data_IF_207973923480
#
_entry.id   IF_207973923480
#
_cell.length_a   1.000
_cell.length_b   1.000
_cell.length_c   1.000
_cell.angle_alpha   90.00
_cell.angle_beta   90.00
_cell.angle_gamma   90.00
#
_symmetry.space_group_name_H-M   'P 1'
#
loop_
_entity.id
_entity.type
_entity.pdbx_description
1 polymer ?
#
# COMPACT_ATOMS: atom_id res chain seq x y z
N UNK A 1 29.11 37.28 -48.92
CA UNK A 1 29.22 36.11 -47.44
C UNK A 1 28.88 36.67 -46.40
N UNK A 2 28.13 37.70 -45.70
CA UNK A 2 27.87 37.82 -44.29
C UNK A 2 26.50 36.96 -44.05
N UNK A 3 25.42 37.71 -44.92
CA UNK A 3 24.13 36.85 -44.97
C UNK A 3 23.75 35.54 -44.13
N UNK A 4 25.03 34.71 -44.65
CA UNK A 4 24.78 33.20 -44.50
C UNK A 4 24.94 32.63 -42.92
N UNK A 5 25.66 33.27 -42.16
CA UNK A 5 26.20 33.50 -40.44
C UNK A 5 24.75 33.85 -39.84
N UNK A 6 24.11 34.90 -40.12
CA UNK A 6 22.77 35.20 -39.51
C UNK A 6 21.51 34.43 -39.87
N UNK A 7 21.69 33.40 -40.10
CA UNK A 7 20.62 32.30 -40.72
C UNK A 7 20.36 31.76 -39.62
N UNK A 8 18.87 31.39 -39.30
CA UNK A 8 18.47 30.63 -37.84
C UNK A 8 18.92 29.22 -38.15
N UNK A 9 19.43 28.25 -36.77
CA UNK A 9 19.98 27.09 -37.31
C UNK A 9 18.74 26.86 -37.11
N UNK A 10 18.23 24.56 -37.75
CA UNK A 10 17.23 24.57 -37.19
C UNK A 10 17.11 24.03 -35.81
N UNK A 11 15.94 23.65 -35.04
CA UNK A 11 15.57 23.10 -33.71
C UNK A 11 16.31 21.56 -34.12
N UNK A 12 16.56 20.64 -35.35
CA UNK A 12 17.13 19.46 -34.79
C UNK A 12 18.73 19.80 -34.82
N UNK A 13 19.43 20.94 -35.62
CA UNK A 13 20.45 20.96 -35.51
C UNK A 13 20.87 21.46 -34.51
N UNK A 14 20.45 22.18 -33.78
CA UNK A 14 20.35 22.90 -32.31
C UNK A 14 20.73 21.53 -31.27
N UNK A 15 19.79 20.70 -31.02
CA UNK A 15 19.41 19.38 -30.72
C UNK A 15 20.69 18.27 -30.68
N UNK A 16 21.01 18.14 -32.33
CA UNK A 16 22.36 17.48 -32.21
C UNK A 16 23.54 17.91 -31.89
N UNK A 17 23.72 19.70 -31.88
CA UNK A 17 24.84 20.29 -31.45
C UNK A 17 24.56 19.59 -29.51
N UNK A 18 23.59 20.20 -29.25
CA UNK A 18 23.57 19.86 -27.79
C UNK A 18 23.67 18.73 -27.24
N UNK A 19 23.52 17.63 -28.32
CA UNK A 19 23.89 16.27 -27.47
C UNK A 19 25.35 16.09 -28.12
N UNK A 20 25.64 16.77 -28.96
CA UNK A 20 27.71 15.88 -29.50
C UNK A 20 28.54 16.95 -28.47
N UNK A 21 27.87 17.76 -28.05
CA UNK A 21 28.67 18.52 -26.49
C UNK A 21 28.81 18.17 -25.21
N UNK A 22 27.29 17.15 -24.60
CA UNK A 22 27.18 16.78 -23.90
C UNK A 22 27.82 15.57 -24.18
N UNK A 23 28.27 14.52 -25.40
CA UNK A 23 28.87 13.52 -25.09
C UNK A 23 29.98 13.83 -24.86
N UNK A 24 30.25 14.69 -25.63
CA UNK A 24 32.04 15.41 -25.55
C UNK A 24 32.53 15.77 -24.05
N UNK A 25 31.38 16.27 -23.43
CA UNK A 25 31.95 16.85 -21.59
C UNK A 25 31.74 15.56 -21.22
N UNK A 26 30.91 14.66 -21.35
CA UNK A 26 30.89 13.54 -20.25
C UNK A 26 32.25 12.26 -20.57
N UNK A 27 32.69 12.44 -22.35
CA UNK A 27 33.93 11.76 -22.60
C UNK A 27 35.37 12.39 -21.70
N UNK A 28 35.26 14.19 -21.98
CA UNK A 28 36.24 14.73 -20.79
C UNK A 28 36.08 14.07 -19.22
N UNK A 29 35.19 14.05 -19.00
CA UNK A 29 34.56 14.17 -17.37
C UNK A 29 35.52 12.16 -17.08
N UNK A 30 34.52 11.61 -18.13
CA UNK A 30 34.88 9.96 -17.61
C UNK A 30 36.95 10.24 -18.15
N UNK A 31 37.24 10.91 -18.78
CA UNK A 31 38.94 11.10 -19.35
C UNK A 31 39.76 11.55 -18.16
N UNK A 32 39.13 12.59 -17.18
CA UNK A 32 39.83 13.36 -16.15
C UNK A 32 39.61 12.59 -14.71
N UNK A 33 38.54 11.92 -14.93
CA UNK A 33 37.94 10.81 -13.27
C UNK A 33 39.10 9.44 -13.63
N UNK A 34 39.65 8.95 -14.87
CA UNK A 34 40.53 8.34 -15.14
C UNK A 34 41.95 8.42 -14.57
N UNK A 35 42.02 9.57 -14.59
CA UNK A 35 43.86 10.14 -14.72
C UNK A 35 43.31 10.22 -13.26
N UNK A 36 42.44 10.85 -12.12
CA UNK A 36 42.06 11.26 -10.62
C UNK A 36 43.14 9.95 -9.74
N UNK A 37 43.44 10.35 -9.06
CA UNK A 37 44.00 9.75 -7.89
C UNK A 37 43.43 9.74 -6.24
N UNK A 38 42.79 11.11 -6.11
CA UNK A 38 41.57 11.30 -4.88
C UNK A 38 40.21 11.90 -5.67
N UNK A 39 39.32 11.68 -4.64
CA UNK A 39 37.62 12.23 -5.21
C UNK A 39 37.28 12.48 -3.77
N UNK A 40 36.10 13.25 -3.90
CA UNK A 40 35.41 13.31 -2.86
C UNK A 40 33.70 13.45 -3.21
N UNK A 41 33.31 13.16 -2.81
CA UNK A 41 31.25 12.82 -3.19
C UNK A 41 30.47 13.67 -2.07
N UNK A 42 29.58 14.92 -3.23
CA UNK A 42 28.61 15.52 -2.00
C UNK A 42 27.45 15.51 -2.89
N UNK A 43 26.53 15.17 -1.89
CA UNK A 43 25.12 14.70 -1.89
C UNK A 43 24.27 15.59 -1.50
N UNK A 44 23.23 16.34 -2.19
CA UNK A 44 22.40 17.29 -1.94
C UNK A 44 21.16 17.31 -2.49
N UNK A 45 20.14 17.51 -2.06
CA UNK A 45 18.45 17.74 -2.38
C UNK A 45 18.22 18.98 -3.35
N UNK A 46 18.05 18.83 -4.76
CA UNK A 46 17.62 19.71 -5.70
C UNK A 46 16.55 19.16 -6.04
N UNK A 47 15.59 20.17 -6.75
CA UNK A 47 14.22 19.94 -7.33
C UNK A 47 14.73 20.62 -8.60
N UNK A 48 13.92 19.31 -9.34
CA UNK A 48 13.71 19.89 -11.03
C UNK A 48 13.10 20.83 -11.42
N UNK A 49 13.16 20.91 -12.93
CA UNK A 49 11.86 21.73 -13.60
C UNK A 49 10.68 21.17 -13.62
N UNK A 50 10.43 20.18 -13.03
CA UNK A 50 9.15 19.66 -12.95
C UNK A 50 8.75 19.94 -11.20
N UNK A 51 9.28 20.43 -10.03
CA UNK A 51 9.35 20.53 -9.03
C UNK A 51 9.33 19.16 -8.35
N UNK A 52 10.21 18.02 -8.77
CA UNK A 52 10.58 16.81 -7.78
C UNK A 52 11.71 16.83 -7.47
N UNK A 53 11.98 16.35 -6.12
CA UNK A 53 12.73 16.40 -5.63
C UNK A 53 13.81 15.33 -5.96
N UNK A 54 15.11 15.69 -5.90
CA UNK A 54 15.86 14.22 -6.56
C UNK A 54 17.42 14.20 -5.83
N UNK A 55 18.29 13.71 -5.77
CA UNK A 55 19.59 13.72 -5.01
C UNK A 55 20.43 13.49 -6.45
N UNK A 56 20.89 15.14 -5.75
CA UNK A 56 22.32 15.43 -6.76
C UNK A 56 23.33 14.94 -5.97
N UNK A 57 23.96 14.41 -6.93
CA UNK A 57 25.66 13.49 -6.68
C UNK A 57 26.50 14.37 -7.43
N UNK A 58 27.58 15.42 -6.97
CA UNK A 58 28.73 16.38 -7.34
C UNK A 58 29.86 15.00 -6.88
N UNK A 59 30.81 15.18 -7.96
CA UNK A 59 32.33 14.75 -7.19
C UNK A 59 33.39 16.03 -7.48
N UNK A 60 33.92 15.81 -6.34
CA UNK A 60 34.80 17.19 -6.85
C UNK A 60 36.40 16.03 -6.35
N UNK A 61 37.24 16.47 -7.41
CA UNK A 61 38.56 15.21 -7.70
C UNK A 61 39.58 16.39 -8.06
N UNK A 62 40.80 15.78 -7.97
CA UNK A 62 41.84 16.22 -8.77
C UNK A 62 42.37 15.99 -10.29
N UNK A 63 42.75 17.07 -10.95
CA UNK A 63 43.39 16.74 -12.13
C UNK A 63 44.75 17.62 -12.41
N UNK A 64 45.84 17.12 -12.51
CA UNK A 64 46.81 17.67 -12.45
C UNK A 64 47.15 18.18 -10.75
N UNK A 65 47.33 20.12 -10.84
CA UNK A 65 47.07 20.61 -10.07
C UNK A 65 45.85 21.97 -9.70
N UNK A 66 44.34 21.38 -10.22
CA UNK A 66 43.00 21.76 -10.37
C UNK A 66 42.15 20.99 -9.63
N UNK A 67 41.53 21.34 -9.19
CA UNK A 67 40.10 21.17 -8.12
C UNK A 67 38.95 21.38 -9.35
N UNK A 68 38.12 20.37 -9.42
CA UNK A 68 37.06 19.95 -10.19
C UNK A 68 36.34 19.97 -9.32
N UNK A 69 34.89 20.20 -9.90
CA UNK A 69 34.02 19.77 -9.28
C UNK A 69 32.41 19.44 -10.15
N UNK A 70 31.74 18.82 -10.72
CA UNK A 70 30.56 17.66 -11.80
C UNK A 70 30.07 17.48 -10.60
N UNK A 71 28.71 18.02 -11.58
CA UNK A 71 27.06 16.68 -10.91
C UNK A 71 27.53 15.46 -11.94
N UNK A 72 27.73 14.23 -11.46
CA UNK A 72 27.03 13.02 -11.84
C UNK A 72 26.15 12.48 -12.46
N UNK A 73 25.35 12.73 -11.14
CA UNK A 73 24.42 12.10 -11.51
C UNK A 73 22.80 12.83 -10.33
N UNK A 74 21.67 13.03 -11.29
CA UNK A 74 20.66 13.26 -10.35
C UNK A 74 19.66 11.98 -10.40
N UNK A 75 20.15 11.29 -9.43
CA UNK A 75 18.65 9.99 -8.58
C UNK A 75 17.68 10.50 -8.13
N UNK A 76 16.45 9.70 -8.79
CA UNK A 76 15.15 9.70 -7.85
C UNK A 76 15.62 9.32 -5.99
N UNK A 77 14.55 10.01 -5.28
CA UNK A 77 14.87 9.60 -4.01
C UNK A 77 14.11 8.45 -3.49
N UNK A 78 13.45 7.88 -4.58
CA UNK A 78 12.32 6.91 -4.40
C UNK A 78 12.85 5.80 -4.89
N UNK A 79 13.66 4.61 -3.91
CA UNK A 79 14.13 3.66 -4.38
C UNK A 79 12.77 2.27 -4.52
N UNK A 80 11.78 2.47 -3.57
CA UNK A 80 10.81 1.22 -3.49
C UNK A 80 9.49 1.66 -2.98
N UNK A 81 8.53 0.87 -3.49
CA UNK A 81 6.87 0.92 -2.51
C UNK A 81 6.98 -0.37 -1.92
N UNK A 82 6.15 -0.01 -0.91
CA UNK A 82 5.11 -1.40 -0.13
C UNK A 82 3.87 -1.08 -0.43
N UNK A 83 3.16 -2.25 -0.95
CA UNK A 83 1.90 -2.15 -1.37
C UNK A 83 1.13 -3.38 -0.19
N UNK A 84 0.23 -3.21 -0.26
CA UNK A 84 -0.96 -4.14 0.21
C UNK A 84 -0.99 -5.45 -0.82
N UNK A 85 -0.12 -5.16 -1.81
CA UNK A 85 -0.53 -6.67 -2.94
C UNK A 85 -1.82 -6.82 -3.81
N UNK A 86 -2.31 -5.90 -3.50
CA UNK A 86 -3.52 -5.70 -4.06
C UNK A 86 -3.43 -5.76 -6.07
N UNK A 87 -4.28 -6.59 -6.92
CA UNK A 87 -3.74 -6.00 -7.99
C UNK A 87 -3.78 -4.99 -8.72
N UNK A 88 -4.54 -4.53 -8.29
CA UNK A 88 -4.46 -2.50 -8.53
C UNK A 88 -3.21 -1.84 -8.21
N UNK A 89 -2.25 -2.55 -7.21
CA UNK A 89 -1.49 -2.06 -6.91
C UNK A 89 -0.15 -2.54 -7.29
N UNK A 90 -0.21 -4.07 -7.42
CA UNK A 90 1.24 -4.85 -8.25
C UNK A 90 0.98 -5.30 -9.39
N UNK A 91 0.00 -5.10 -9.78
CA UNK A 91 -0.51 -5.55 -11.82
C UNK A 91 0.43 -4.90 -12.34
N UNK A 92 0.80 -6.35 -13.61
CA UNK A 92 2.18 -6.09 -14.69
C UNK A 92 1.55 -4.74 -15.31
N UNK A 93 0.74 -4.74 -15.26
CA UNK A 93 0.73 -3.42 -16.83
C UNK A 93 -0.04 -2.39 -16.20
N UNK A 94 -1.16 -2.33 -15.16
CA UNK A 94 -1.87 -1.15 -14.59
C UNK A 94 -1.47 -1.15 -13.49
N UNK A 95 -0.96 -2.00 -12.49
CA UNK A 95 -0.53 -1.66 -11.33
C UNK A 95 0.17 -0.72 -10.69
N UNK A 96 -0.61 0.25 -9.86
CA UNK A 96 0.28 0.98 -9.25
C UNK A 96 1.79 1.56 -9.11
N UNK A 97 2.13 0.02 -9.20
CA UNK A 97 4.06 0.04 -8.72
C UNK A 97 4.69 0.32 -10.23
N UNK A 98 4.03 -0.57 -11.49
CA UNK A 98 4.42 -0.33 -12.30
C UNK A 98 4.29 0.81 -13.12
N UNK A 99 2.96 1.23 -13.18
CA UNK A 99 2.60 3.37 -13.14
C UNK A 99 3.49 4.23 -12.93
N UNK A 100 3.73 4.21 -11.66
CA UNK A 100 4.51 4.81 -11.05
C UNK A 100 6.24 4.82 -11.70
N UNK A 101 6.59 3.58 -11.27
CA UNK A 101 7.98 3.31 -11.93
C UNK A 101 8.35 4.05 -13.18
N UNK A 102 7.23 3.94 -13.88
CA UNK A 102 7.14 4.81 -15.78
C UNK A 102 6.93 6.46 -15.23
N UNK A 103 6.40 6.65 -14.13
CA UNK A 103 6.28 8.10 -13.94
C UNK A 103 7.49 8.45 -13.14
N UNK A 104 8.77 7.91 -12.55
CA UNK A 104 9.70 8.63 -11.73
C UNK A 104 10.92 8.21 -12.41
N UNK A 105 10.64 7.41 -13.75
CA UNK A 105 11.28 7.08 -14.67
C UNK A 105 12.61 6.38 -14.16
N UNK A 106 12.82 5.25 -13.23
CA UNK A 106 13.66 4.06 -13.12
C UNK A 106 12.79 3.05 -12.15
N UNK A 107 13.40 2.13 -12.15
CA UNK A 107 13.59 0.86 -11.59
C UNK A 107 13.00 1.27 -10.60
N UNK A 108 11.80 0.65 -10.05
CA UNK A 108 11.60 0.95 -8.13
C UNK A 108 11.28 -0.89 -7.93
N UNK A 109 11.78 -0.95 -6.37
CA UNK A 109 11.42 -2.10 -5.98
C UNK A 109 9.96 -2.29 -5.23
N UNK A 110 9.16 -2.99 -5.53
CA UNK A 110 8.02 -3.76 -4.86
C UNK A 110 8.24 -4.71 -4.12
N UNK A 111 7.46 -3.82 -2.89
CA UNK A 111 7.64 -4.98 -1.53
C UNK A 111 5.90 -5.20 -1.44
N UNK A 112 5.62 -6.20 -0.80
CA UNK A 112 4.46 -6.66 -0.38
C UNK A 112 4.65 -6.46 0.93
N UNK A 113 3.35 -5.59 1.82
CA UNK A 113 3.31 -5.21 2.71
C UNK A 113 3.23 -6.42 3.62
N UNK A 114 4.30 -6.26 5.14
CA UNK A 114 4.54 -7.32 5.74
C UNK A 114 3.87 -7.43 6.60
N UNK A 115 2.99 -6.41 7.02
CA UNK A 115 1.54 -6.55 8.09
C UNK A 115 0.30 -7.18 7.01
N UNK A 116 0.03 -7.13 6.40
CA UNK A 116 -1.02 -7.53 5.30
C UNK A 116 -0.89 -9.16 4.91
N UNK A 117 0.65 -9.18 4.25
CA UNK A 117 0.93 -11.22 4.64
C UNK A 117 0.59 -11.30 5.75
N UNK A 118 1.18 -11.34 6.54
CA UNK A 118 0.87 -11.60 8.63
C UNK A 118 -0.57 -11.85 8.84
N UNK A 119 -1.38 -11.09 8.30
CA UNK A 119 -2.86 -11.22 8.05
C UNK A 119 -3.64 -12.17 7.41
N UNK A 120 -3.17 -12.03 5.89
CA UNK A 120 -3.42 -13.25 5.22
C UNK A 120 -2.95 -14.57 5.93
N UNK A 121 -1.99 -15.00 6.08
CA UNK A 121 -1.81 -15.93 6.94
C UNK A 121 -2.03 -16.44 7.81
N UNK A 122 -2.78 -15.27 8.73
CA UNK A 122 -3.38 -15.43 9.78
C UNK A 122 -4.93 -16.25 9.33
N UNK A 123 -5.45 -15.17 8.33
CA UNK A 123 -6.68 -16.00 7.88
C UNK A 123 -7.05 -17.07 7.17
N UNK A 124 -6.16 -17.88 6.65
CA UNK A 124 -5.47 -18.75 6.21
C UNK A 124 -5.90 -20.13 7.70
N UNK A 125 -5.26 -19.62 8.79
CA UNK A 125 -4.95 -20.70 9.78
C UNK A 125 -6.29 -19.96 10.39
N UNK A 126 -7.13 -19.60 10.77
CA UNK A 126 -8.56 -19.22 11.07
C UNK A 126 -9.09 -20.37 10.36
N UNK A 127 -8.94 -20.96 9.18
CA UNK A 127 -10.21 -21.97 8.21
C UNK A 127 -9.13 -23.42 9.01
N UNK A 128 -8.40 -23.75 9.65
CA UNK A 128 -7.87 -24.77 10.58
C UNK A 128 -8.86 -24.88 11.71
N UNK A 129 -9.19 -23.61 12.38
CA UNK A 129 -9.64 -23.56 13.61
C UNK A 129 -11.02 -22.76 13.37
N UNK A 130 -12.14 -23.05 12.36
CA UNK A 130 -13.12 -22.24 11.62
C UNK A 130 -14.52 -22.83 13.00
N UNK A 131 -14.79 -24.30 12.98
CA UNK A 131 -15.24 -24.81 14.09
C UNK A 131 -15.36 -24.15 15.69
N UNK A 132 -14.47 -23.60 15.98
CA UNK A 132 -13.85 -23.08 17.50
C UNK A 132 -14.21 -21.84 17.29
N UNK A 133 -14.27 -21.42 16.20
CA UNK A 133 -14.71 -19.68 15.74
C UNK A 133 -16.04 -19.36 15.80
N UNK A 134 -16.62 -20.34 14.83
CA UNK A 134 -18.55 -20.10 15.00
C UNK A 134 -18.56 -20.31 16.08
N UNK A 135 -17.99 -21.40 17.26
CA UNK A 135 -18.91 -21.59 18.11
C UNK A 135 -18.54 -20.55 19.31
N UNK A 136 -17.62 -20.07 19.37
CA UNK A 136 -17.47 -19.04 20.36
C UNK A 136 -18.11 -17.39 20.04
N UNK A 137 -18.13 -17.55 18.77
CA UNK A 137 -18.88 -16.32 18.01
C UNK A 137 -20.53 -16.35 18.62
N UNK A 138 -21.00 -17.89 17.97
CA UNK A 138 -22.65 -18.16 18.53
C UNK A 138 -22.66 -17.61 20.29
N UNK A 139 -21.91 -18.13 21.11
CA UNK A 139 -22.09 -18.04 21.93
C UNK A 139 -21.92 -16.53 22.84
N UNK A 140 -20.47 -15.85 22.10
CA UNK A 140 -20.90 -14.63 22.45
C UNK A 140 -21.88 -13.28 22.02
N UNK A 141 -22.40 -13.71 20.58
CA UNK A 141 -23.33 -13.17 20.23
C UNK A 141 -24.75 -13.61 21.30
N UNK A 142 -24.83 -14.42 21.43
CA UNK A 142 -25.87 -14.86 22.33
C UNK A 142 -26.00 -14.08 23.71
N UNK A 143 -24.89 -14.08 24.14
CA UNK A 143 -24.94 -12.80 25.31
C UNK A 143 -24.73 -11.97 25.07
N UNK A 144 -23.65 -11.10 24.37
CA UNK A 144 -24.11 -9.47 23.59
C UNK A 144 -24.96 -8.85 23.07
N UNK A 145 -25.50 -9.50 22.06
CA UNK A 145 -26.46 -9.02 21.29
C UNK A 145 -28.19 -8.40 21.49
N UNK A 146 -28.23 -9.49 22.64
CA UNK A 146 -29.20 -9.31 23.54
C UNK A 146 -29.09 -8.60 24.78
N UNK A 147 -30.34 -7.07 25.23
CA UNK A 147 -29.72 -6.13 25.84
C UNK A 147 -29.87 -6.82 27.08
N UNK A 148 -30.57 -8.07 27.27
CA UNK A 148 -30.93 -8.23 28.72
C UNK A 148 -30.08 -9.09 29.17
N UNK A 149 -29.41 -10.42 28.16
CA UNK A 149 -28.78 -11.15 28.45
C UNK A 149 -27.15 -10.64 28.81
N UNK A 150 -26.62 -9.68 28.10
CA UNK A 150 -25.65 -8.80 28.14
C UNK A 150 -25.89 -8.15 29.69
N UNK A 151 -26.49 -7.71 30.23
CA UNK A 151 -26.75 -7.06 31.71
C UNK A 151 -26.98 -8.09 32.90
N UNK A 152 -27.37 -9.45 32.38
CA UNK A 152 -27.32 -10.30 33.37
C UNK A 152 -26.00 -10.51 33.49
N UNK A 153 -25.06 -10.99 32.35
CA UNK A 153 -23.59 -11.49 32.82
C UNK A 153 -22.65 -10.06 33.06
N UNK A 154 -22.94 -9.42 32.43
CA UNK A 154 -22.43 -8.35 33.55
C UNK A 154 -22.73 -8.24 35.09
N UNK A 155 -24.04 -8.43 35.56
CA UNK A 155 -24.22 -8.66 37.08
C UNK A 155 -23.15 -10.11 37.54
N UNK A 156 -23.51 -11.12 36.63
CA UNK A 156 -22.63 -12.33 37.52
C UNK A 156 -21.03 -12.20 37.43
N UNK A 157 -20.56 -10.84 36.15
CA UNK A 157 -18.82 -11.00 36.67
C UNK A 157 -18.95 -9.88 37.30
N UNK A 158 -19.60 -9.25 37.89
CA UNK A 158 -19.85 -8.17 39.15
C UNK A 158 -19.60 -9.07 40.30
N UNK A 159 -20.47 -9.96 40.54
CA UNK A 159 -20.97 -10.82 41.31
C UNK A 159 -19.66 -11.61 41.71
N UNK A 160 -19.12 -11.91 40.76
CA UNK A 160 -17.29 -12.63 40.72
C UNK A 160 -16.37 -12.43 40.94
N UNK A 161 -16.18 -10.70 40.87
CA UNK A 161 -15.22 -10.11 41.02
C UNK A 161 -14.49 -10.37 39.58
N UNK A 162 -15.34 -10.25 38.54
CA UNK A 162 -14.36 -10.67 37.69
C UNK A 162 -13.34 -9.27 37.03
N UNK A 163 -12.26 -9.28 36.47
CA UNK A 163 -11.39 -8.66 36.03
C UNK A 163 -12.20 -7.83 34.72
N UNK A 164 -12.85 -8.45 34.15
CA UNK A 164 -13.71 -7.89 32.93
C UNK A 164 -15.63 -7.59 33.18
N UNK A 165 -15.69 -6.54 32.53
CA UNK A 165 -17.24 -5.89 33.06
C UNK A 165 -18.03 -6.58 31.70
N UNK A 166 -17.99 -7.56 31.08
CA UNK A 166 -18.12 -7.81 29.83
C UNK A 166 -17.41 -8.48 28.84
N UNK A 167 -18.04 -9.17 27.75
CA UNK A 167 -17.57 -9.67 26.66
C UNK A 167 -17.46 -8.91 25.41
N UNK A 168 -16.66 -8.91 24.67
CA UNK A 168 -15.96 -8.10 23.06
C UNK A 168 -17.36 -8.58 22.09
N UNK A 169 -17.51 -7.88 21.75
CA UNK A 169 -18.70 -8.19 20.31
C UNK A 169 -17.23 -8.47 19.39
N UNK A 170 -17.88 -9.64 18.32
CA UNK A 170 -17.24 -10.02 17.32
C UNK A 170 -17.52 -9.35 16.34
N UNK A 171 -16.49 -9.30 15.35
CA UNK A 171 -16.78 -8.08 14.67
C UNK A 171 -15.74 -8.62 13.35
N UNK A 172 -16.22 -9.11 12.32
CA UNK A 172 -15.91 -10.08 11.16
C UNK A 172 -14.51 -8.66 10.45
N UNK A 173 -14.59 -7.73 10.42
CA UNK A 173 -13.78 -6.93 9.47
C UNK A 173 -12.41 -6.09 9.86
N UNK A 174 -12.09 -7.09 10.93
CA UNK A 174 -10.85 -6.64 11.42
C UNK A 174 -10.32 -7.68 12.35
N UNK A 175 -9.38 -8.52 11.82
CA UNK A 175 -8.96 -9.29 12.06
C UNK A 175 -8.13 -9.51 13.73
N UNK A 176 -7.95 -8.50 13.94
CA UNK A 176 -6.83 -8.34 15.33
C UNK A 176 -8.02 -8.47 16.52
N UNK A 177 -9.03 -8.18 16.17
CA UNK A 177 -10.32 -8.03 17.01
C UNK A 177 -11.12 -9.81 17.57
N UNK A 178 -10.50 -10.71 16.63
CA UNK A 178 -10.72 -11.87 17.21
C UNK A 178 -9.60 -12.41 17.96
N UNK A 179 -8.51 -12.58 18.02
CA UNK A 179 -7.87 -12.61 18.91
C UNK A 179 -8.13 -12.16 20.40
N UNK A 180 -8.64 -10.77 20.47
CA UNK A 180 -8.71 -10.15 21.59
C UNK A 180 -10.17 -10.72 22.29
N UNK A 181 -11.00 -11.09 21.45
CA UNK A 181 -12.52 -12.00 21.52
C UNK A 181 -12.35 -13.48 22.47
N UNK A 182 -11.46 -14.04 21.70
CA UNK A 182 -10.88 -15.52 21.72
C UNK A 182 -9.93 -15.01 23.30
N UNK A 183 -9.22 -14.36 23.85
CA UNK A 183 -8.56 -14.52 24.91
C UNK A 183 -9.85 -13.80 26.11
N UNK A 184 -10.57 -12.96 25.62
CA UNK A 184 -12.07 -12.41 26.56
C UNK A 184 -12.56 -13.70 27.02
N UNK A 185 -12.90 -14.43 26.10
CA UNK A 185 -13.57 -15.77 26.22
C UNK A 185 -13.13 -16.79 27.30
N UNK A 186 -11.72 -17.28 26.85
CA UNK A 186 -11.10 -17.36 27.53
C UNK A 186 -10.83 -17.00 29.32
N UNK A 187 -10.77 -16.32 29.19
CA UNK A 187 -10.82 -15.18 30.78
C UNK A 187 -11.83 -15.42 31.61
N UNK A 188 -12.92 -15.46 30.63
CA UNK A 188 -14.36 -15.70 31.18
C UNK A 188 -14.59 -16.49 31.49
N UNK A 189 -14.30 -17.82 30.90
CA UNK A 189 -14.46 -19.46 30.53
C UNK A 189 -15.33 -20.40 31.77
N UNK A 190 -15.22 -19.90 33.03
CA UNK A 190 -15.98 -20.52 33.86
C UNK A 190 -17.15 -19.48 33.86
N UNK A 191 -17.34 -18.36 34.17
CA UNK A 191 -18.46 -17.56 33.99
C UNK A 191 -19.53 -17.81 32.98
N UNK A 192 -18.62 -17.87 31.35
CA UNK A 192 -19.58 -18.02 30.32
C UNK A 192 -20.66 -19.55 30.81
N UNK A 193 -19.68 -20.50 31.14
CA UNK A 193 -20.51 -21.87 31.48
C UNK A 193 -21.59 -21.83 32.17
N UNK A 194 -21.09 -20.64 33.84
CA UNK A 194 -22.69 -20.47 34.61
C UNK A 194 -23.70 -19.72 33.75
N UNK A 195 -22.79 -19.03 33.33
CA UNK A 195 -24.19 -18.04 32.37
C UNK A 195 -25.22 -19.19 31.60
N UNK A 196 -24.67 -19.78 30.46
CA UNK A 196 -25.23 -20.81 29.47
C UNK A 196 -26.19 -22.13 30.17
N UNK A 197 -25.57 -22.61 31.15
CA UNK A 197 -26.01 -23.20 32.30
C UNK A 197 -27.53 -22.58 33.04
N UNK A 198 -27.65 -21.44 33.58
CA UNK A 198 -28.87 -20.59 34.20
C UNK A 198 -29.64 -20.17 32.49
N UNK A 199 -29.03 -20.48 31.71
CA UNK A 199 -29.94 -20.17 30.29
C UNK A 199 -30.32 -21.06 29.84
N UNK A 200 -29.81 -22.30 30.31
CA UNK A 200 -30.38 -23.80 29.48
C UNK A 200 -29.62 -23.55 28.15
N UNK A 201 -28.96 -23.33 28.35
CA UNK A 201 -27.81 -23.46 26.67
C UNK A 201 -26.78 -24.64 26.80
N UNK A 202 -27.03 -25.67 25.72
CA UNK A 202 -25.99 -26.70 25.96
C UNK A 202 -25.00 -26.84 24.75
N UNK A 203 -23.94 -26.49 25.31
CA UNK A 203 -22.98 -26.64 24.41
C UNK A 203 -21.68 -27.87 24.70
N UNK A 204 -21.85 -28.89 24.08
CA UNK A 204 -21.35 -30.26 24.62
C UNK A 204 -19.40 -30.06 25.01
N UNK A 205 -18.93 -29.13 23.54
CA UNK A 205 -18.03 -28.61 23.55
C UNK A 205 -16.95 -27.98 24.21
N UNK A 206 -18.14 -27.71 25.18
CA UNK A 206 -17.64 -26.87 26.64
C UNK A 206 -17.17 -27.27 27.60
N UNK A 207 -17.07 -29.02 27.26
CA UNK A 207 -16.97 -30.08 28.68
C UNK A 207 -16.24 -31.10 28.00
N UNK A 208 -16.09 -30.83 26.36
CA UNK A 208 -14.71 -31.90 26.22
C UNK A 208 -13.25 -31.26 26.19
N UNK A 209 -12.66 -32.20 27.08
CA UNK A 209 -10.82 -31.57 27.11
C UNK A 209 -10.29 -31.61 25.83
N UNK A 210 -10.40 -31.86 24.81
CA UNK A 210 -9.83 -31.87 23.52
C UNK A 210 -9.80 -31.01 23.08
N UNK A 211 -10.98 -30.55 23.04
CA UNK A 211 -12.02 -29.26 21.97
C UNK A 211 -11.22 -28.10 23.05
N UNK A 212 -11.38 -27.60 24.39
CA UNK A 212 -11.11 -26.81 25.40
C UNK A 212 -9.40 -26.59 25.18
N UNK A 213 -8.70 -27.79 24.61
CA UNK A 213 -6.84 -27.49 24.86
C UNK A 213 -7.21 -26.83 23.10
N UNK A 214 -7.76 -27.03 22.77
CA UNK A 214 -7.26 -26.60 21.08
C UNK A 214 -7.70 -25.12 20.98
N UNK A 215 -9.12 -24.63 21.94
CA UNK A 215 -9.19 -23.32 22.23
C UNK A 215 -8.28 -22.78 22.58
N UNK A 216 -7.64 -22.93 23.47
CA UNK A 216 -6.43 -22.24 24.71
C UNK A 216 -5.45 -22.04 23.65
N UNK A 217 -4.60 -23.60 23.25
CA UNK A 217 -3.97 -23.34 22.43
C UNK A 217 -3.72 -22.24 21.00
N UNK A 218 -5.44 -22.13 20.73
CA UNK A 218 -5.46 -20.67 19.26
C UNK A 218 -5.55 -19.88 20.26
N UNK A 219 -6.47 -19.39 21.80
CA UNK A 219 -6.23 -17.68 21.78
C UNK A 219 -4.78 -17.68 22.31
N UNK A 220 -3.81 -18.45 22.33
CA UNK A 220 -2.14 -17.87 22.56
C UNK A 220 -2.10 -17.81 21.66
N UNK A 221 -1.97 -18.83 20.75
CA UNK A 221 -1.53 -18.25 19.32
C UNK A 221 -1.99 -16.85 18.56
N UNK A 222 -3.23 -16.62 18.70
CA UNK A 222 -3.83 -15.59 17.77
C UNK A 222 -3.22 -14.60 18.83
N UNK A 223 -2.91 -14.37 20.15
CA UNK A 223 -2.67 -13.62 20.95
C UNK A 223 -1.22 -12.87 20.69
N UNK A 224 0.21 -13.92 20.40
CA UNK A 224 0.96 -13.89 19.70
C UNK A 224 1.08 -13.12 18.29
N UNK A 225 0.28 -13.14 16.93
CA UNK A 225 -0.31 -13.24 16.09
C UNK A 225 -0.17 -11.35 16.14
N UNK A 226 -1.69 -10.94 17.11
CA UNK A 226 -1.71 -9.74 17.57
C UNK A 226 -0.67 -8.82 18.07
N UNK A 227 0.20 -9.18 18.92
CA UNK A 227 1.18 -8.58 19.26
C UNK A 227 2.03 -8.23 18.02
N UNK A 228 2.35 -9.35 17.44
CA UNK A 228 3.57 -9.16 16.44
C UNK A 228 3.18 -7.86 15.48
N UNK A 229 1.48 -8.08 15.25
CA UNK A 229 1.09 -7.16 13.91
C UNK A 229 1.10 -5.53 14.82
N UNK A 230 1.02 -5.55 15.92
CA UNK A 230 0.74 -4.38 17.11
C UNK A 230 2.70 -3.82 17.10
N UNK A 231 3.73 -4.35 17.27
CA UNK A 231 5.20 -4.50 17.10
C UNK A 231 5.27 -3.47 15.29
N UNK A 232 4.88 -4.63 14.98
CA UNK A 232 5.32 -4.16 13.09
C UNK A 232 4.32 -2.83 12.97
N UNK A 233 3.37 -2.28 13.60
CA UNK A 233 3.01 -1.24 13.29
C UNK A 233 3.46 -0.01 14.19
N UNK A 234 3.78 -0.28 15.13
CA UNK A 234 4.43 1.11 16.21
C UNK A 234 5.98 1.09 15.76
N UNK A 235 6.45 0.43 14.87
CA UNK A 235 7.70 1.00 14.24
C UNK A 235 7.79 1.73 13.10
N UNK A 236 6.69 1.96 12.88
CA UNK A 236 6.17 3.34 12.28
C UNK A 236 5.91 4.59 12.45
N UNK A 237 6.16 4.80 14.12
CA UNK A 237 6.02 5.72 14.84
C UNK A 237 6.04 7.19 14.79
N UNK A 238 4.88 7.96 14.78
CA UNK A 238 5.27 9.57 15.07
C UNK A 238 6.37 10.54 14.55
N UNK A 239 7.84 10.09 14.45
CA UNK A 239 8.56 11.17 14.38
C UNK A 239 9.26 10.59 12.49
N UNK A 240 8.53 9.28 11.91
CA UNK A 240 8.88 9.55 10.60
C UNK A 240 7.80 9.67 10.10
N UNK A 241 6.41 9.95 10.82
CA UNK A 241 5.13 10.64 9.96
C UNK A 241 4.82 11.89 10.00
N UNK A 242 5.87 13.13 10.66
CA UNK A 242 5.99 13.79 10.97
C UNK A 242 6.72 14.53 9.73
N UNK A 243 8.00 13.78 9.48
CA UNK A 243 9.13 14.16 8.94
C UNK A 243 8.87 13.65 7.30
N UNK A 244 7.86 12.77 7.04
CA UNK A 244 7.14 12.17 5.63
C UNK A 244 6.39 12.94 5.11
N UNK A 245 5.48 13.47 6.29
CA UNK A 245 4.45 14.25 6.16
C UNK A 245 4.56 15.53 5.89
N UNK A 246 6.01 16.04 5.61
CA UNK A 246 6.01 17.67 5.53
C UNK A 246 5.76 18.04 4.24
N UNK A 247 4.74 19.21 4.23
CA UNK A 247 3.96 19.78 3.04
C UNK A 247 3.60 19.00 1.54
N UNK A 248 5.05 18.57 1.43
CA UNK A 248 4.95 18.19 -0.19
C UNK A 248 4.33 17.13 -0.47
N UNK A 249 4.02 16.16 0.75
CA UNK A 249 3.68 14.83 0.11
C UNK A 249 2.05 15.14 0.48
N UNK A 250 1.50 16.11 1.47
CA UNK A 250 0.52 16.27 1.61
C UNK A 250 -0.85 16.98 0.63
N UNK A 251 0.34 17.84 -0.19
CA UNK A 251 -0.59 18.48 -1.50
C UNK A 251 -0.68 17.11 -2.45
N UNK A 252 0.08 16.52 -2.93
CA UNK A 252 -0.39 15.52 -3.62
C UNK A 252 -1.35 14.44 -2.97
N UNK A 253 -1.70 13.97 -1.91
CA UNK A 253 -2.95 13.95 -1.02
C UNK A 253 -3.77 14.08 -1.69
N UNK A 254 -4.23 15.86 -1.29
CA UNK A 254 -4.85 16.57 -1.82
C UNK A 254 -5.25 16.98 -2.94
N UNK A 255 -4.00 16.76 -3.56
CA UNK A 255 -4.58 16.61 -5.19
C UNK A 255 -5.56 15.26 -5.51
N UNK A 256 -4.83 13.52 -5.09
CA UNK A 256 -5.76 12.96 -5.30
C UNK A 256 -7.06 12.80 -4.46
N UNK A 257 -7.33 13.48 -3.33
CA UNK A 257 -8.48 13.86 -2.69
C UNK A 257 -9.60 14.45 -3.52
N UNK A 258 -9.08 15.79 -4.61
CA UNK A 258 -9.75 16.88 -4.92
C UNK A 258 -10.01 15.67 -6.58
N UNK A 259 -9.03 15.22 -7.20
CA UNK A 259 -9.39 14.88 -8.06
C UNK A 259 -10.50 13.32 -7.82
N UNK A 260 -10.17 12.68 -6.77
CA UNK A 260 -11.59 12.03 -6.72
C UNK A 260 -12.64 12.55 -5.81
N UNK A 261 -12.71 13.87 -5.63
CA UNK A 261 -14.16 13.88 -5.29
C UNK A 261 -14.78 14.82 -6.68
N UNK A 262 -13.50 15.48 -7.28
CA UNK A 262 -14.29 16.14 -9.20
C UNK A 262 -15.08 15.08 -9.82
N UNK A 263 -14.26 13.62 -9.61
CA UNK A 263 -14.65 12.66 -10.64
C UNK A 263 -16.02 12.44 -9.64
N UNK A 264 -16.26 11.91 -8.13
CA UNK A 264 -17.44 11.56 -7.53
C UNK A 264 -18.46 12.57 -7.78
N UNK A 265 -18.14 14.02 -7.55
CA UNK A 265 -18.98 15.13 -8.08
C UNK A 265 -19.67 15.00 -9.55
N UNK A 266 -18.91 14.73 -10.32
CA UNK A 266 -18.98 14.67 -12.27
C UNK A 266 -20.18 13.44 -12.40
N UNK A 267 -19.80 12.28 -11.53
CA UNK A 267 -20.58 10.82 -11.78
C UNK A 267 -21.94 11.87 -11.20
N UNK A 268 -21.98 12.04 -10.00
CA UNK A 268 -23.32 12.23 -9.29
C UNK A 268 -23.81 13.41 -9.95
N UNK A 269 -23.36 14.44 -10.51
CA UNK A 269 -23.98 15.75 -11.29
C UNK A 269 -25.06 15.01 -12.64
N UNK A 270 -24.44 13.67 -13.53
CA UNK A 270 -24.35 13.02 -14.35
C UNK A 270 -25.29 12.17 -14.02
N UNK A 271 -25.78 11.41 -12.57
CA UNK A 271 -26.89 10.60 -12.19
C UNK A 271 -27.85 11.43 -11.98
N UNK A 272 -27.61 12.85 -12.13
CA UNK A 272 -28.49 13.42 -11.35
C UNK A 272 -29.64 14.47 -12.33
N UNK A 273 -29.47 14.83 -13.88
CA UNK A 273 -29.94 15.28 -14.92
C UNK A 273 -30.08 14.14 -16.21
N UNK A 274 -30.90 13.67 -15.46
CA UNK A 274 -31.57 12.15 -16.29
C UNK A 274 -32.31 12.76 -17.58
N UNK A 275 -32.98 14.10 -17.70
CA UNK A 275 -33.19 14.06 -19.20
C UNK A 275 -33.11 14.24 -20.49
N UNK A 276 -30.95 14.84 -20.67
CA UNK A 276 -31.02 14.76 -21.19
C UNK A 276 -29.74 13.37 -21.97
N UNK A 277 -29.42 12.39 -22.11
CA UNK A 277 -29.03 11.25 -22.26
C UNK A 277 -29.31 10.53 -23.64
N UNK A 278 -30.18 11.58 -24.74
CA UNK A 278 -29.79 10.93 -26.60
C UNK A 278 -28.50 10.51 -27.03
N UNK A 279 -27.98 11.86 -26.83
CA UNK A 279 -26.68 11.03 -27.47
C UNK A 279 -25.53 10.91 -26.80
N UNK A 280 -25.09 10.52 -26.01
CA UNK A 280 -24.19 10.00 -25.11
C UNK A 280 -23.51 8.70 -25.70
N UNK A 281 -24.61 7.76 -26.30
CA UNK A 281 -24.25 6.30 -26.85
C UNK A 281 -23.79 6.49 -27.83
N UNK A 282 -23.16 7.41 -28.53
CA UNK A 282 -22.40 7.09 -30.22
C UNK A 282 -21.01 7.68 -29.64
N UNK A 283 -20.64 9.09 -28.90
CA UNK A 283 -19.48 9.57 -27.93
C UNK A 283 -18.75 8.03 -27.38
N UNK A 284 -19.61 6.96 -26.57
CA UNK A 284 -19.18 6.13 -25.82
C UNK A 284 -18.83 4.69 -26.77
N UNK A 285 -19.47 4.83 -27.75
CA UNK A 285 -19.39 3.83 -28.85
C UNK A 285 -17.83 4.49 -29.74
N UNK A 286 -17.73 5.64 -30.03
CA UNK A 286 -16.54 6.12 -30.44
C UNK A 286 -14.86 5.32 -29.94
N UNK A 287 -15.56 5.74 -28.52
CA UNK A 287 -14.20 5.70 -27.34
C UNK A 287 -14.01 3.79 -27.58
N UNK A 288 -14.97 3.22 -27.43
CA UNK A 288 -15.24 2.07 -27.54
C UNK A 288 -14.54 1.40 -28.66
N UNK A 289 -14.70 1.84 -30.13
CA UNK A 289 -14.46 1.38 -31.47
C UNK A 289 -12.58 1.15 -31.33
N UNK A 290 -12.24 2.91 -31.04
CA UNK A 290 -10.81 3.27 -30.98
C UNK A 290 -10.14 1.95 -29.78
N UNK A 291 -10.66 1.87 -29.15
CA UNK A 291 -9.83 1.31 -28.02
C UNK A 291 -10.08 -0.44 -28.07
N UNK A 292 -11.04 -1.03 -29.34
CA UNK A 292 -10.61 -2.64 -29.99
C UNK A 292 -9.72 -2.62 -31.25
N UNK A 293 -9.76 -0.93 -31.69
CA UNK A 293 -8.92 -1.02 -33.06
C UNK A 293 -7.12 -1.12 -32.56
N UNK A 294 -6.91 -0.11 -31.87
CA UNK A 294 -5.55 0.06 -31.69
C UNK A 294 -4.67 -0.47 -30.12
N UNK A 295 -6.04 -1.16 -29.17
CA UNK A 295 -5.59 -1.73 -28.25
C UNK A 295 -5.89 -3.73 -28.11
N UNK A 296 -6.90 -3.79 -28.97
CA UNK A 296 -7.47 -5.03 -28.91
C UNK A 296 -7.07 -6.06 -29.96
N UNK A 297 -6.45 -5.67 -31.33
CA UNK A 297 -6.27 -5.76 -32.14
C UNK A 297 -4.74 -6.58 -32.36
N UNK A 298 -4.06 -5.19 -31.86
CA UNK A 298 -2.19 -5.73 -31.55
C UNK A 298 -1.76 -6.87 -30.78
N UNK A 299 -2.94 -7.29 -29.68
CA UNK A 299 -3.02 -8.05 -28.87
C UNK A 299 -3.18 -9.32 -29.14
N UNK A 300 -4.24 -9.65 -29.97
CA UNK A 300 -4.44 -10.93 -31.30
C UNK A 300 -3.21 -11.57 -32.22
N UNK A 301 -2.36 -10.32 -32.79
CA UNK A 301 -1.23 -10.57 -33.52
C UNK A 301 0.22 -11.29 -32.60
N UNK A 302 0.12 -10.88 -31.82
CA UNK A 302 1.24 -11.55 -30.59
C UNK A 302 0.98 -13.18 -30.10
N UNK A 303 -0.35 -13.52 -30.34
CA UNK A 303 -0.40 -15.11 -29.79
C UNK A 303 -0.18 -16.28 -30.87
N UNK A 304 -0.22 -15.34 -32.76
CA UNK A 304 -0.01 -15.64 -33.70
C UNK A 304 1.56 -16.18 -34.02
N UNK A 305 2.58 -15.15 -33.23
CA UNK A 305 4.48 -15.91 -32.97
C UNK A 305 5.13 -16.10 -32.29
N UNK A 306 4.21 -16.59 -31.29
CA UNK A 306 4.61 -17.34 -30.26
C UNK A 306 4.82 -19.20 -30.15
N UNK A 307 3.87 -19.72 -31.41
CA UNK A 307 4.30 -21.25 -31.39
C UNK A 307 5.07 -21.54 -33.15
N UNK A 308 5.63 -20.55 -33.49
CA UNK A 308 7.39 -21.28 -34.30
C UNK A 308 8.61 -19.84 -33.85
#
# INVERSE_FOLDING_TARGET
MQRIKDLPITRNTVKDRILKIAENITNQQIADFKLCNVFSICLDESTDITGSARLSIFIRYFVGSEIKEELVKLVSLIVSVTTDGAPSMTGRESGFINLFTKHVGHPLLGFHCIIHQEALCAKNTFKLFDAIIKLVTKIVNFITARGLNKRKFENLLKEVNSVYRGLVMFNNVRWLSRGNVLQRFIECFDEIKMFLDEQNQIHEELSDLEWIARLMFFADFTQHLNELNIKLQEKLDKTMKRKILSDKCWNYVEHLITLVCSIVNWITILESDTPRLSVVPEALNEIKQHFITYIISPLLEIEGTMLL
#
